data_IF_973008866757
#
_entry.id   IF_973008866757
#
_cell.length_a   1.000
_cell.length_b   1.000
_cell.length_c   1.000
_cell.angle_alpha   90.00
_cell.angle_beta   90.00
_cell.angle_gamma   90.00
#
_symmetry.space_group_name_H-M   'P 1'
#
loop_
_entity.id
_entity.type
_entity.pdbx_description
1 polymer ?
#
# COMPACT_ATOMS: atom_id res chain seq x y z
N UNK A 1 28.17 -33.15 -15.37
CA UNK A 1 28.47 -32.80 -13.47
C UNK A 1 27.39 -31.48 -13.40
N UNK A 2 26.68 -30.82 -13.99
CA UNK A 2 25.74 -29.85 -13.34
C UNK A 2 24.71 -30.95 -12.75
N UNK A 3 24.00 -31.71 -13.26
CA UNK A 3 23.30 -32.60 -13.05
C UNK A 3 23.56 -32.88 -11.66
N UNK A 4 24.34 -33.88 -11.41
CA UNK A 4 24.80 -34.58 -10.66
C UNK A 4 24.39 -33.61 -8.88
N UNK A 5 25.57 -32.14 -9.48
CA UNK A 5 25.42 -31.13 -8.49
C UNK A 5 24.25 -30.58 -7.82
N UNK A 6 23.24 -30.58 -8.68
CA UNK A 6 21.49 -29.85 -8.01
C UNK A 6 21.13 -31.11 -7.35
N UNK A 7 21.00 -32.80 -8.11
CA UNK A 7 20.74 -33.74 -7.35
C UNK A 7 21.35 -33.76 -5.81
N UNK A 8 22.48 -33.47 -5.79
CA UNK A 8 22.80 -33.89 -4.27
C UNK A 8 22.93 -32.44 -3.53
N UNK A 9 22.17 -31.45 -3.74
CA UNK A 9 21.58 -30.23 -3.35
C UNK A 9 20.05 -30.37 -2.96
N UNK A 10 19.31 -30.74 -3.28
CA UNK A 10 17.97 -31.51 -3.16
C UNK A 10 18.18 -32.22 -2.48
N UNK A 11 19.35 -33.92 -2.30
CA UNK A 11 18.92 -34.70 -1.04
C UNK A 11 19.10 -33.51 0.19
N UNK A 12 20.10 -32.46 0.35
CA UNK A 12 21.01 -32.31 1.56
C UNK A 12 19.97 -31.10 1.59
N UNK A 13 19.32 -30.40 1.40
CA UNK A 13 17.85 -29.97 1.34
C UNK A 13 16.76 -30.96 1.94
N UNK A 14 16.45 -31.70 1.41
CA UNK A 14 15.41 -32.70 2.18
C UNK A 14 16.45 -33.14 3.58
N UNK A 15 17.07 -33.46 3.53
CA UNK A 15 17.76 -33.99 5.21
C UNK A 15 17.44 -32.66 6.22
N UNK A 16 18.43 -31.42 5.27
CA UNK A 16 18.40 -30.51 6.19
C UNK A 16 16.64 -29.83 6.62
N UNK A 17 15.73 -29.94 6.05
CA UNK A 17 14.65 -29.58 6.05
C UNK A 17 13.91 -30.68 7.08
N UNK A 18 14.79 -32.08 6.76
CA UNK A 18 13.81 -33.19 8.14
C UNK A 18 14.82 -33.09 9.46
N UNK A 19 16.11 -32.67 9.25
CA UNK A 19 16.46 -32.14 10.86
C UNK A 19 15.82 -31.23 11.31
N UNK A 20 15.50 -29.96 11.20
CA UNK A 20 15.28 -28.26 11.43
C UNK A 20 13.41 -27.99 10.65
N UNK A 21 12.48 -28.79 10.85
CA UNK A 21 11.29 -28.77 10.48
C UNK A 21 10.85 -26.99 10.93
N UNK A 22 10.93 -26.22 11.63
CA UNK A 22 10.82 -25.01 11.95
C UNK A 22 11.55 -24.18 10.88
N UNK A 23 13.06 -24.14 11.54
CA UNK A 23 13.17 -23.10 10.59
C UNK A 23 13.20 -23.35 8.99
N UNK A 24 12.80 -24.43 8.25
CA UNK A 24 12.21 -24.64 7.29
C UNK A 24 10.90 -24.13 6.42
N UNK A 25 9.83 -24.54 7.63
CA UNK A 25 8.79 -23.84 7.43
C UNK A 25 8.96 -21.96 7.92
N UNK A 26 9.68 -21.60 8.58
CA UNK A 26 9.81 -19.98 8.43
C UNK A 26 10.43 -19.60 7.34
N UNK A 27 11.83 -20.20 6.70
CA UNK A 27 12.24 -19.92 5.22
C UNK A 27 11.15 -20.06 4.35
N UNK A 28 10.64 -20.90 4.16
CA UNK A 28 9.21 -21.53 3.02
C UNK A 28 8.36 -20.72 3.07
N UNK A 29 7.71 -20.04 4.47
CA UNK A 29 6.35 -19.01 4.88
C UNK A 29 6.87 -17.52 4.17
N UNK A 30 8.37 -17.39 4.24
CA UNK A 30 8.90 -16.26 4.17
C UNK A 30 8.87 -15.55 2.42
N UNK A 31 9.24 -17.24 2.22
CA UNK A 31 9.63 -16.68 0.51
C UNK A 31 7.88 -17.15 -0.11
N UNK A 32 7.10 -17.65 0.63
CA UNK A 32 5.81 -17.87 -0.15
C UNK A 32 5.34 -16.38 0.06
N UNK A 33 5.52 -15.78 1.11
CA UNK A 33 4.52 -14.75 1.52
C UNK A 33 4.73 -13.71 0.72
N UNK A 34 6.28 -13.29 0.65
CA UNK A 34 6.96 -12.34 -0.53
C UNK A 34 6.04 -12.94 -1.70
N UNK A 35 6.21 -14.14 -2.29
CA UNK A 35 5.54 -14.14 -3.60
C UNK A 35 4.69 -13.78 -3.95
N UNK A 36 3.55 -14.00 -2.00
CA UNK A 36 2.56 -13.83 -2.52
C UNK A 36 2.17 -12.20 -2.99
N UNK A 37 2.80 -11.33 -1.84
CA UNK A 37 2.68 -10.25 -1.77
C UNK A 37 2.94 -9.32 -3.25
N UNK A 38 4.32 -10.17 -4.00
CA UNK A 38 4.71 -9.56 -5.42
C UNK A 38 3.80 -9.55 -6.00
N UNK A 39 3.12 -10.98 -5.94
CA UNK A 39 1.99 -11.00 -6.87
C UNK A 39 0.45 -10.18 -6.85
N UNK A 40 0.42 -9.57 -5.39
CA UNK A 40 -0.77 -9.18 -5.13
C UNK A 40 -0.27 -7.82 -4.85
N UNK A 41 0.17 -7.12 -5.50
CA UNK A 41 0.76 -5.54 -5.18
C UNK A 41 -0.29 -4.67 -6.10
N UNK A 42 -0.58 -3.63 -5.07
CA UNK A 42 -1.80 -3.30 -5.29
C UNK A 42 -1.20 -1.93 -6.53
N UNK A 43 -2.19 -1.79 -7.38
CA UNK A 43 -1.72 -0.61 -8.79
C UNK A 43 -2.65 0.06 -9.04
N UNK A 44 -2.34 1.36 -9.52
CA UNK A 44 -3.16 2.63 -9.30
C UNK A 44 -4.76 2.51 -9.72
N UNK A 45 -4.51 1.55 -10.92
CA UNK A 45 -5.99 1.21 -11.29
C UNK A 45 -6.65 0.43 -10.30
N UNK A 46 -6.53 -0.30 -9.53
CA UNK A 46 -7.23 -0.95 -8.08
C UNK A 46 -7.18 0.26 -6.83
N UNK A 47 -6.60 1.24 -6.63
CA UNK A 47 -7.00 1.96 -5.88
C UNK A 47 -8.18 2.84 -6.76
N UNK A 48 -8.31 2.69 -7.85
CA UNK A 48 -9.27 3.99 -8.41
C UNK A 48 -10.70 2.97 -8.49
N UNK A 49 -10.66 1.96 -8.62
CA UNK A 49 -11.65 0.81 -8.91
C UNK A 49 -11.98 1.10 -7.19
N UNK A 50 -11.70 0.73 -6.16
CA UNK A 50 -11.51 0.44 -4.91
C UNK A 50 -12.04 1.91 -4.44
N UNK A 51 -11.40 3.24 -4.70
CA UNK A 51 -12.51 4.03 -4.58
C UNK A 51 -13.99 4.33 -4.68
N UNK A 52 -14.05 3.63 -5.94
CA UNK A 52 -15.37 3.80 -6.72
C UNK A 52 -16.25 3.56 -6.04
N UNK A 53 -16.36 1.86 -5.79
CA UNK A 53 -16.46 0.91 -4.35
C UNK A 53 -16.84 1.56 -3.54
N UNK A 54 -16.06 2.31 -2.76
CA UNK A 54 -16.17 2.66 -1.46
C UNK A 54 -16.77 4.12 -1.80
N UNK A 55 -17.07 5.02 -2.50
CA UNK A 55 -18.12 5.71 -3.26
C UNK A 55 -19.71 5.45 -3.32
N UNK A 56 -19.45 4.49 -3.99
CA UNK A 56 -21.20 3.80 -4.09
C UNK A 56 -21.37 3.26 -3.06
N UNK A 57 -20.51 2.59 -2.17
CA UNK A 57 -20.93 2.23 -0.54
C UNK A 57 -21.72 3.67 0.15
N UNK A 58 -20.58 4.51 0.39
CA UNK A 58 -21.06 5.46 1.04
C UNK A 58 -22.36 6.56 0.77
N UNK A 59 -22.83 6.12 -0.75
CA UNK A 59 -23.96 6.35 -1.45
C UNK A 59 -25.20 6.02 -0.45
N UNK A 60 -24.78 4.86 -0.10
CA UNK A 60 -26.33 4.15 0.57
C UNK A 60 -26.21 4.60 1.53
N UNK A 61 -25.63 4.82 2.12
CA UNK A 61 -25.56 5.26 3.88
C UNK A 61 -26.19 6.38 3.87
N UNK A 62 -27.14 6.77 4.42
CA UNK A 62 -27.92 8.39 5.06
C UNK A 62 -26.56 9.32 5.51
N UNK A 63 -26.53 10.49 5.14
CA UNK A 63 -25.45 11.26 5.54
C UNK A 63 -25.90 11.42 6.73
N UNK A 64 -26.83 11.37 7.75
CA UNK A 64 -27.06 11.94 9.00
C UNK A 64 -25.97 10.53 9.97
N UNK A 65 -25.70 9.51 9.35
CA UNK A 65 -24.72 8.80 9.48
C UNK A 65 -23.91 8.69 9.29
N UNK A 66 -22.80 9.03 8.84
CA UNK A 66 -21.79 9.36 7.64
C UNK A 66 -20.42 9.18 8.84
N UNK A 67 -19.93 8.43 8.72
CA UNK A 67 -18.23 8.91 9.64
C UNK A 67 -17.64 10.06 8.92
N UNK A 68 -17.63 11.22 10.06
CA UNK A 68 -16.77 12.10 9.36
C UNK A 68 -15.56 11.44 8.63
N UNK A 69 -14.88 10.40 9.44
CA UNK A 69 -13.35 10.30 8.98
C UNK A 69 -13.26 9.40 7.78
N UNK A 70 -14.37 8.75 7.33
CA UNK A 70 -14.57 7.92 5.79
C UNK A 70 -15.01 9.27 4.92
N UNK A 71 -15.48 10.44 4.95
CA UNK A 71 -15.75 11.51 4.41
C UNK A 71 -14.51 11.96 3.88
N UNK A 72 -13.77 12.65 5.18
CA UNK A 72 -12.41 13.37 5.05
C UNK A 72 -11.57 12.55 4.10
N UNK A 73 -11.39 10.91 4.68
CA UNK A 73 -10.64 10.19 3.86
C UNK A 73 -11.08 10.37 2.25
N UNK A 74 -12.28 9.94 2.18
CA UNK A 74 -12.70 10.28 0.50
C UNK A 74 -12.20 11.33 -0.32
N UNK A 75 -12.76 12.13 0.38
CA UNK A 75 -12.20 13.58 -0.04
C UNK A 75 -10.07 14.16 0.01
N UNK A 76 -9.62 13.70 0.76
CA UNK A 76 -8.49 14.05 0.45
C UNK A 76 -7.69 13.26 -0.49
N UNK A 77 -8.32 11.88 -1.03
CA UNK A 77 -7.95 10.92 -2.18
C UNK A 77 -8.32 11.45 -2.75
N UNK A 78 -9.91 12.17 -3.40
CA UNK A 78 -10.13 12.84 -4.61
C UNK A 78 -9.58 13.69 -5.25
N UNK A 79 -8.90 14.54 -3.60
CA UNK A 79 -8.65 15.84 -4.41
C UNK A 79 -6.56 15.53 -5.35
N UNK A 80 -6.12 14.40 -4.23
CA UNK A 80 -5.00 14.20 -4.72
C UNK A 80 -4.93 13.72 -5.99
N UNK A 81 -5.63 12.88 -6.40
CA UNK A 81 -6.13 12.52 -7.44
C UNK A 81 -6.35 13.42 -8.70
N UNK A 82 -7.15 14.13 -8.20
CA UNK A 82 -7.92 15.41 -9.27
C UNK A 82 -6.47 16.04 -9.43
N UNK A 83 -5.82 16.58 -8.97
CA UNK A 83 -4.59 17.42 -8.41
C UNK A 83 -3.27 16.81 -9.45
N UNK A 84 -3.29 15.44 -9.35
CA UNK A 84 -2.23 14.80 -10.18
C UNK A 84 -1.02 14.53 -9.18
N UNK A 85 -1.22 15.04 -7.55
CA UNK A 85 -0.17 14.98 -6.37
C UNK A 85 -0.28 13.53 -5.86
N UNK A 86 -0.40 13.03 -6.25
CA UNK A 86 -0.83 11.17 -5.60
C UNK A 86 0.61 10.13 -6.80
N UNK A 87 1.71 9.68 -6.10
CA UNK A 87 2.29 9.06 -6.17
C UNK A 87 2.31 8.11 -6.24
N UNK A 88 2.58 6.71 -6.86
CA UNK A 88 2.72 5.54 -6.70
C UNK A 88 4.11 4.97 -6.70
N UNK A 89 4.87 4.98 -5.23
CA UNK A 89 5.99 4.49 -5.34
C UNK A 89 5.85 2.46 -4.98
N UNK A 90 5.63 1.68 -6.21
CA UNK A 90 5.77 0.37 -6.61
C UNK A 90 7.10 -0.56 -6.01
N UNK A 91 7.25 -0.49 -4.86
CA UNK A 91 7.99 -2.05 -4.53
C UNK A 91 7.54 -3.14 -4.64
N UNK A 92 9.01 -4.01 -4.67
CA UNK A 92 8.60 -5.20 -5.02
C UNK A 92 7.39 -5.92 -4.15
N UNK A 93 7.44 -6.07 -2.47
CA UNK A 93 5.82 -6.45 -1.92
C UNK A 93 5.08 -5.80 -1.68
N UNK A 94 4.98 -4.00 -1.60
CA UNK A 94 4.40 -3.05 -1.30
C UNK A 94 4.14 -2.30 -1.69
N UNK A 95 3.25 -1.00 -1.96
CA UNK A 95 3.26 -0.03 -2.61
C UNK A 95 2.91 0.74 -1.46
N UNK A 96 4.02 2.03 -2.01
CA UNK A 96 3.84 3.09 -0.90
C UNK A 96 3.26 4.52 -1.89
N UNK A 97 1.68 5.16 -0.93
CA UNK A 97 1.04 6.37 -1.47
C UNK A 97 1.87 7.82 -0.91
N UNK A 98 2.44 8.39 -1.78
CA UNK A 98 3.15 9.50 -1.15
C UNK A 98 2.43 10.80 -1.91
N UNK A 99 1.96 11.74 -0.98
CA UNK A 99 2.02 13.27 -1.30
C UNK A 99 2.70 14.17 -1.64
N UNK A 100 2.76 13.93 -3.13
CA UNK A 100 3.55 15.92 -3.89
C UNK A 100 2.85 17.16 -3.52
N UNK A 101 3.98 17.82 -2.78
CA UNK A 101 3.14 19.53 -2.66
C UNK A 101 3.03 19.93 -3.86
N UNK A 102 3.43 19.45 -5.20
CA UNK A 102 3.42 20.62 -6.11
C UNK A 102 3.18 19.02 -7.59
N UNK A 103 1.82 20.08 -8.02
CA UNK A 103 1.82 19.57 -9.20
C UNK A 103 3.09 19.45 -10.41
N UNK A 104 3.59 17.48 -11.08
CA UNK A 104 4.59 17.96 -12.02
C UNK A 104 4.65 19.12 -13.01
N UNK A 105 3.38 19.12 -13.64
CA UNK A 105 3.11 20.11 -14.71
C UNK A 105 3.48 21.73 -14.43
N UNK A 106 3.43 22.01 -12.98
CA UNK A 106 3.38 23.64 -12.43
C UNK A 106 5.13 23.23 -12.59
N UNK A 107 5.81 24.26 -13.32
CA UNK A 107 7.37 24.54 -13.69
C UNK A 107 7.66 25.69 -12.65
N UNK A 108 7.25 25.40 -11.69
CA UNK A 108 7.70 26.55 -10.63
C UNK A 108 8.72 26.84 -9.99
N UNK A 109 10.05 27.82 -9.55
CA UNK A 109 11.42 27.76 -9.80
C UNK A 109 11.80 27.32 -8.30
N UNK A 110 10.32 27.44 -7.30
CA UNK A 110 10.32 26.26 -5.88
C UNK A 110 10.50 25.15 -6.08
N UNK A 111 9.88 24.83 -6.98
CA UNK A 111 9.90 22.86 -7.01
C UNK A 111 11.22 22.18 -7.27
N UNK A 112 11.66 22.70 -8.04
CA UNK A 112 13.16 22.38 -8.47
C UNK A 112 14.30 22.77 -7.62
N UNK A 113 14.22 23.67 -6.60
CA UNK A 113 15.08 23.85 -5.77
C UNK A 113 14.95 23.15 -4.02
N UNK A 114 13.96 22.71 -4.07
CA UNK A 114 13.95 22.01 -2.89
C UNK A 114 13.99 20.21 -2.99
N UNK A 115 13.58 19.72 -4.21
CA UNK A 115 14.05 18.01 -5.00
C UNK A 115 15.67 18.17 -4.49
N UNK A 116 16.52 18.90 -4.54
CA UNK A 116 18.08 18.96 -4.27
C UNK A 116 18.25 19.24 -2.87
N UNK A 117 17.67 19.40 -1.45
CA UNK A 117 18.12 20.19 -0.82
C UNK A 117 17.94 19.28 0.40
N UNK A 118 16.72 18.27 0.12
CA UNK A 118 15.95 17.49 2.05
C UNK A 118 16.69 15.82 1.23
N UNK A 119 17.07 15.22 2.25
CA UNK A 119 17.32 14.18 1.80
C UNK A 119 15.83 12.95 1.44
N UNK A 120 16.28 12.45 0.44
CA UNK A 120 14.78 12.22 -0.18
C UNK A 120 14.38 10.83 0.42
N UNK A 121 14.85 10.11 1.33
CA UNK A 121 13.91 8.99 2.39
C UNK A 121 12.81 9.84 3.37
N UNK A 122 13.85 10.88 4.28
CA UNK A 122 12.95 11.68 5.19
C UNK A 122 11.87 12.25 4.42
N UNK A 123 11.75 12.93 3.40
CA UNK A 123 10.42 13.32 2.41
C UNK A 123 9.69 12.35 2.53
N UNK A 124 9.94 11.31 1.96
CA UNK A 124 9.49 10.25 1.74
C UNK A 124 8.46 9.55 2.30
N UNK A 125 9.40 9.30 3.47
CA UNK A 125 8.24 8.89 4.92
C UNK A 125 7.48 10.02 5.43
N UNK A 126 7.83 11.04 5.67
CA UNK A 126 7.08 12.19 5.87
C UNK A 126 5.81 12.13 5.24
N UNK A 127 5.76 12.48 3.83
CA UNK A 127 4.55 12.53 2.94
C UNK A 127 4.41 11.34 2.52
N UNK A 128 4.41 10.23 3.21
CA UNK A 128 3.97 8.68 2.77
C UNK A 128 2.48 9.06 3.72
N UNK A 129 1.59 8.82 2.95
CA UNK A 129 0.02 8.81 3.69
C UNK A 129 -0.38 7.83 3.75
N UNK A 130 -0.17 6.57 3.01
CA UNK A 130 -0.89 5.24 2.80
C UNK A 130 0.32 4.03 2.50
N UNK A 131 -0.09 3.09 2.89
CA UNK A 131 0.99 1.76 2.75
C UNK A 131 0.07 0.10 2.26
N UNK A 132 0.23 -0.22 0.67
CA UNK A 132 -0.32 -0.94 -0.19
C UNK A 132 0.15 -2.22 -0.01
N UNK A 133 -0.17 -2.72 0.67
CA UNK A 133 0.00 -4.57 1.08
C UNK A 133 -0.87 -5.64 0.50
N UNK A 134 -0.90 -6.48 -0.22
CA UNK A 134 -1.78 -7.76 -0.24
C UNK A 134 -3.06 -7.35 -1.30
N UNK A 135 -2.83 -6.21 -2.28
CA UNK A 135 -4.01 -5.58 -2.89
C UNK A 135 -4.99 -4.82 -1.72
N UNK A 136 -4.20 -4.62 -1.18
CA UNK A 136 -5.65 -3.67 0.22
C UNK A 136 -4.28 -2.27 0.70
N UNK A 137 -5.27 -1.35 0.91
CA UNK A 137 -4.22 -0.19 1.08
C UNK A 137 -4.82 -0.19 3.00
N UNK A 138 -3.94 0.11 4.01
CA UNK A 138 -4.17 -0.30 5.18
C UNK A 138 -4.80 1.34 5.86
N UNK A 139 -4.61 2.43 5.26
CA UNK A 139 -5.16 3.55 5.92
C UNK A 139 -6.46 3.95 5.30
N UNK A 140 -6.84 3.46 3.77
CA UNK A 140 -8.15 3.63 3.50
C UNK A 140 -8.48 2.59 3.90
N UNK A 141 -8.79 1.25 4.04
CA UNK A 141 -9.53 0.32 4.62
C UNK A 141 -9.90 0.50 5.92
N UNK A 142 -9.18 0.96 6.70
CA UNK A 142 -9.33 1.08 8.04
C UNK A 142 -10.39 2.58 8.03
N UNK A 143 -9.88 3.40 7.13
CA UNK A 143 -11.03 4.62 7.56
C UNK A 143 -12.51 4.45 7.13
N UNK A 144 -12.65 3.13 6.38
CA UNK A 144 -13.93 2.59 6.25
C UNK A 144 -14.65 1.30 6.91
N UNK A 145 -13.69 0.65 7.88
CA UNK A 145 -14.54 -0.46 8.44
C UNK A 145 -15.68 -0.25 9.40
N UNK A 146 -15.43 1.04 10.06
CA UNK A 146 -16.73 2.01 10.94
C UNK A 146 -17.14 3.11 10.09
N UNK A 147 -17.74 3.07 8.41
CA UNK A 147 -18.10 4.02 7.73
C UNK A 147 -19.77 4.34 7.87
N UNK A 148 -20.31 3.57 8.56
CA UNK A 148 -22.11 3.62 9.46
C UNK A 148 -22.30 3.75 10.18
N UNK A 149 -20.89 4.80 11.68
CA UNK A 149 -21.34 4.64 12.77
C UNK A 149 -20.64 6.09 12.58
N UNK A 150 -21.80 7.09 12.94
CA UNK A 150 -21.30 8.78 13.36
C UNK A 150 -20.35 8.63 15.17
N UNK A 151 -19.62 9.10 14.89
CA UNK A 151 -18.94 9.61 16.71
C UNK A 151 -19.58 10.43 16.93
N UNK A 152 -20.07 11.26 16.22
CA UNK A 152 -20.40 12.32 17.19
C UNK A 152 -21.62 12.47 17.56
N UNK A 153 -22.16 11.80 17.37
CA UNK A 153 -24.00 11.73 17.78
C UNK A 153 -23.15 11.02 19.63
N UNK A 154 -22.24 10.59 19.99
CA UNK A 154 -21.95 9.77 21.39
C UNK A 154 -21.08 10.46 22.46
N UNK A 155 -20.92 12.01 21.24
CA UNK A 155 -20.35 12.66 22.23
C UNK A 155 -20.96 13.88 22.73
#
# INVERSE_FOLDING_TARGET
MLAHDYSAAVKDLALDVRQKPFKAIISASFVFGLSYAYHDNPNERELRNRLADLRQKMVLIPVTIHSRRSDDCLEKYTKLLNEKRMDFLNFWFFTLLVERRYNPNCNSNEANERITRQWPWIELWRNCFDFGIFGHFLMLDKSFNDCDICEEEFL
#
